data_IF_005380891547
#
_entry.id   IF_005380891547
#
_cell.length_a   1.000
_cell.length_b   1.000
_cell.length_c   1.000
_cell.angle_alpha   90.00
_cell.angle_beta   90.00
_cell.angle_gamma   90.00
#
_symmetry.space_group_name_H-M   'P 1'
#
loop_
_entity.id
_entity.type
_entity.pdbx_description
1 polymer ?
#
# COMPACT_ATOMS: atom_id res chain seq x y z
N UNK A 1 -15.43 26.90 12.43
CA UNK A 1 -15.82 26.04 13.80
C UNK A 1 -14.81 25.24 13.65
N UNK A 2 -13.70 25.12 14.73
CA UNK A 2 -12.44 24.09 14.69
C UNK A 2 -13.14 22.61 15.28
N UNK A 3 -12.74 22.00 13.91
CA UNK A 3 -12.81 20.77 13.70
C UNK A 3 -11.56 20.28 14.20
N UNK A 4 -11.19 19.75 15.56
CA UNK A 4 -10.14 19.18 16.28
C UNK A 4 -10.28 17.95 16.02
N UNK A 5 -9.42 16.89 14.81
CA UNK A 5 -9.39 16.05 14.25
C UNK A 5 -8.17 15.08 15.53
N UNK A 6 -8.19 14.95 16.49
CA UNK A 6 -7.46 14.77 17.67
C UNK A 6 -7.25 13.67 17.74
N UNK A 7 -9.36 12.91 18.19
CA UNK A 7 -9.69 12.14 17.91
C UNK A 7 -10.07 10.99 17.56
N UNK A 8 -9.30 10.24 16.59
CA UNK A 8 -10.05 8.84 15.88
C UNK A 8 -10.42 7.81 16.86
N UNK A 9 -11.26 7.17 17.03
CA UNK A 9 -11.24 6.19 17.50
C UNK A 9 -11.36 4.78 17.18
N UNK A 10 -10.20 4.09 17.39
CA UNK A 10 -9.64 2.59 15.92
C UNK A 10 -11.08 1.35 16.92
N UNK A 11 -11.49 0.87 16.42
CA UNK A 11 -11.95 -0.64 16.28
C UNK A 11 -12.37 -1.36 15.36
N UNK A 12 -13.10 -2.75 15.90
CA UNK A 12 -12.49 -4.08 14.67
C UNK A 12 -13.59 -4.86 14.99
N UNK A 13 -14.35 -5.51 13.63
CA UNK A 13 -15.22 -6.71 14.05
C UNK A 13 -14.63 -7.95 13.79
N UNK A 14 -14.06 -8.84 14.55
CA UNK A 14 -12.82 -10.04 15.02
C UNK A 14 -14.28 -11.30 14.25
N UNK A 15 -15.85 -11.41 14.78
CA UNK A 15 -16.37 -13.00 14.98
C UNK A 15 -17.71 -12.77 14.59
N UNK A 16 -18.10 -13.73 13.79
CA UNK A 16 -20.03 -13.94 13.43
C UNK A 16 -19.47 -15.35 14.56
N UNK A 17 -20.91 -15.51 15.48
CA UNK A 17 -21.09 -16.53 16.23
C UNK A 17 -22.68 -16.25 16.24
N UNK A 18 -23.17 -17.53 15.73
CA UNK A 18 -24.62 -17.55 16.00
C UNK A 18 -25.65 -15.97 15.99
N UNK A 19 -25.02 -15.31 14.31
CA UNK A 19 -25.78 -13.95 14.06
C UNK A 19 -25.27 -12.60 14.77
N UNK A 20 -24.29 -12.76 16.15
CA UNK A 20 -23.70 -12.11 16.99
C UNK A 20 -22.12 -11.47 16.02
N UNK A 21 -22.12 -10.58 16.08
CA UNK A 21 -20.77 -9.79 16.15
C UNK A 21 -20.01 -9.23 16.96
N UNK A 22 -18.91 -9.38 17.61
CA UNK A 22 -18.32 -9.18 18.22
C UNK A 22 -17.03 -8.16 18.01
N UNK A 23 -16.98 -7.17 18.63
CA UNK A 23 -15.82 -5.74 18.25
C UNK A 23 -15.15 -5.33 19.75
N UNK A 24 -13.98 -4.85 18.78
CA UNK A 24 -13.54 -3.91 19.96
C UNK A 24 -13.16 -2.57 19.39
N UNK A 25 -13.20 -1.03 20.62
CA UNK A 25 -12.96 0.01 20.15
C UNK A 25 -11.58 0.12 21.54
N UNK A 26 -10.88 1.48 21.01
CA UNK A 26 -10.00 1.76 22.10
C UNK A 26 -9.99 3.43 21.94
N UNK A 27 -10.51 3.96 23.17
CA UNK A 27 -10.50 5.30 23.06
C UNK A 27 -9.79 5.83 24.97
N UNK A 28 -8.87 6.91 24.68
CA UNK A 28 -8.30 7.25 26.53
C UNK A 28 -9.47 7.86 27.09
N UNK A 29 -10.24 8.38 26.65
CA UNK A 29 -11.02 9.20 27.30
C UNK A 29 -12.59 9.01 27.40
N UNK A 30 -13.24 7.75 27.75
CA UNK A 30 -14.85 7.92 27.38
C UNK A 30 -15.46 8.05 28.93
N UNK A 31 -16.62 8.58 28.98
CA UNK A 31 -17.39 8.51 30.43
C UNK A 31 -18.47 7.87 30.35
N UNK A 32 -18.46 6.79 32.04
CA UNK A 32 -19.36 5.78 31.68
C UNK A 32 -20.66 5.93 31.50
N UNK A 33 -21.36 4.97 31.49
CA UNK A 33 -23.00 5.50 30.86
C UNK A 33 -23.77 5.93 30.28
N UNK A 34 -23.43 6.09 28.87
CA UNK A 34 -23.26 6.92 28.18
C UNK A 34 -24.18 6.29 27.05
N UNK A 35 -25.59 6.13 26.78
CA UNK A 35 -25.89 4.95 25.73
C UNK A 35 -25.11 5.16 24.24
N UNK A 36 -24.63 3.87 24.23
CA UNK A 36 -23.91 3.60 22.82
C UNK A 36 -24.49 2.97 21.63
N UNK A 37 -24.22 3.94 20.34
CA UNK A 37 -25.53 2.69 18.99
C UNK A 37 -24.66 2.73 17.91
N UNK A 38 -24.98 1.99 17.29
CA UNK A 38 -24.42 1.72 15.52
C UNK A 38 -25.35 2.13 14.94
N UNK A 39 -24.99 2.98 14.44
CA UNK A 39 -25.36 3.91 13.04
C UNK A 39 -25.03 3.08 11.65
N UNK A 40 -26.30 2.61 10.95
CA UNK A 40 -26.19 1.79 9.64
C UNK A 40 -26.68 2.99 8.74
N UNK A 41 -25.87 3.54 7.68
CA UNK A 41 -25.90 4.40 6.19
C UNK A 41 -26.16 3.52 5.02
N UNK A 42 -27.02 3.61 4.62
CA UNK A 42 -27.22 3.58 3.07
C UNK A 42 -27.59 4.77 2.37
N UNK A 43 -26.53 4.49 0.70
CA UNK A 43 -26.61 6.08 0.35
C UNK A 43 -26.65 7.15 1.38
N UNK A 44 -26.62 7.27 2.13
CA UNK A 44 -25.79 8.73 3.35
C UNK A 44 -27.30 8.74 4.33
N UNK A 45 -28.31 7.33 3.94
CA UNK A 45 -29.65 8.01 4.80
C UNK A 45 -29.33 6.89 6.01
N UNK A 46 -29.67 7.33 6.75
CA UNK A 46 -29.76 6.90 8.02
C UNK A 46 -30.70 5.69 8.14
N UNK A 47 -30.47 4.46 8.43
CA UNK A 47 -31.15 2.93 7.59
C UNK A 47 -31.54 2.34 8.91
N UNK A 48 -30.94 2.34 9.97
CA UNK A 48 -30.93 1.75 11.05
C UNK A 48 -29.86 1.68 12.36
N UNK A 49 -30.42 2.19 13.34
CA UNK A 49 -29.78 2.43 15.05
C UNK A 49 -30.05 1.02 15.72
N UNK A 50 -28.44 0.68 16.10
CA UNK A 50 -28.66 -0.47 16.90
C UNK A 50 -28.30 -0.12 18.34
N UNK A 51 -28.50 -0.70 19.47
CA UNK A 51 -28.12 -0.11 20.54
C UNK A 51 -26.83 -1.39 20.65
N UNK A 52 -25.85 -0.69 21.66
CA UNK A 52 -24.54 -1.28 21.68
C UNK A 52 -24.21 -1.80 23.14
N UNK A 53 -24.41 -3.07 23.67
CA UNK A 53 -24.04 -3.27 24.36
C UNK A 53 -22.60 -4.29 25.18
N UNK A 54 -22.14 -2.90 26.33
CA UNK A 54 -20.68 -3.28 26.32
C UNK A 54 -20.85 -4.89 27.01
N UNK A 55 -19.86 -5.79 26.69
CA UNK A 55 -19.69 -6.79 26.63
C UNK A 55 -18.57 -6.94 27.75
N UNK A 56 -18.57 -8.36 28.51
CA UNK A 56 -17.52 -8.68 29.18
C UNK A 56 -16.40 -9.41 27.89
N UNK A 57 -15.47 -8.92 28.01
CA UNK A 57 -14.32 -9.28 27.29
C UNK A 57 -13.68 -10.82 27.39
N UNK A 58 -13.95 -11.60 26.66
CA UNK A 58 -13.63 -12.87 27.14
C UNK A 58 -12.60 -13.41 25.88
N UNK A 59 -11.60 -12.21 26.10
CA UNK A 59 -10.30 -12.41 25.38
C UNK A 59 -9.21 -12.32 26.02
N UNK A 60 -8.84 -12.86 26.80
CA UNK A 60 -7.42 -12.83 27.94
C UNK A 60 -6.07 -12.31 27.49
N UNK A 61 -6.13 -12.23 25.98
CA UNK A 61 -4.98 -11.60 25.43
C UNK A 61 -5.33 -10.03 24.84
N UNK A 62 -6.60 -9.55 25.04
CA UNK A 62 -6.85 -8.57 24.86
C UNK A 62 -7.30 -7.15 25.93
N UNK A 63 -7.26 -8.79 27.36
CA UNK A 63 -7.21 -8.35 28.42
C UNK A 63 -6.33 -6.92 29.09
N UNK A 64 -4.67 -7.36 28.34
CA UNK A 64 -3.80 -6.24 28.91
C UNK A 64 -3.46 -5.07 27.79
N UNK A 65 -4.42 -4.78 26.82
CA UNK A 65 -4.30 -3.45 25.95
C UNK A 65 -5.27 -2.39 26.91
N UNK A 66 -4.90 -1.66 27.37
CA UNK A 66 -5.43 -0.71 28.36
C UNK A 66 -6.32 -0.02 27.32
N UNK A 67 -7.51 0.45 27.86
CA UNK A 67 -8.75 0.98 26.97
C UNK A 67 -9.77 0.08 26.24
N UNK A 68 -9.00 -1.02 25.80
CA UNK A 68 -10.00 -2.08 25.29
C UNK A 68 -11.96 -1.74 25.46
N UNK A 69 -12.38 -1.71 24.83
CA UNK A 69 -14.06 -2.07 25.13
C UNK A 69 -14.34 -2.93 24.25
N UNK A 70 -15.05 -4.50 25.42
CA UNK A 70 -15.36 -5.29 23.50
C UNK A 70 -17.05 -4.80 23.67
N UNK A 71 -17.55 -5.04 22.70
CA UNK A 71 -19.24 -4.84 22.46
C UNK A 71 -19.85 -5.95 21.82
N UNK A 72 -21.02 -6.52 22.04
CA UNK A 72 -21.63 -7.33 21.31
C UNK A 72 -22.32 -6.65 20.77
N UNK A 73 -23.50 -6.48 19.20
CA UNK A 73 -24.71 -6.47 18.67
C UNK A 73 -25.58 -7.61 17.95
N UNK A 74 -26.34 -7.57 18.01
CA UNK A 74 -27.00 -8.12 16.73
C UNK A 74 -27.05 -7.87 15.57
N UNK A 75 -27.06 -8.68 14.15
CA UNK A 75 -26.64 -8.12 12.88
C UNK A 75 -27.69 -8.91 12.11
N UNK A 76 -28.69 -8.65 11.33
CA UNK A 76 -29.19 -9.80 10.72
C UNK A 76 -28.37 -9.37 9.31
N UNK A 77 -27.64 -10.30 9.01
CA UNK A 77 -26.34 -9.93 7.92
C UNK A 77 -27.09 -10.49 6.64
N UNK A 78 -28.28 -11.56 6.71
CA UNK A 78 -28.81 -12.01 5.20
C UNK A 78 -29.43 -10.82 4.96
N UNK A 79 -30.55 -10.22 5.28
CA UNK A 79 -31.77 -8.75 5.51
C UNK A 79 -30.47 -7.96 4.65
N UNK A 80 -29.16 -7.45 5.31
CA UNK A 80 -28.53 -6.47 5.21
C UNK A 80 -27.50 -6.70 3.82
N UNK A 81 -27.40 -7.59 3.54
CA UNK A 81 -26.33 -8.11 2.39
C UNK A 81 -27.45 -8.03 0.98
N UNK A 82 -28.73 -8.76 1.01
CA UNK A 82 -29.59 -8.23 0.29
C UNK A 82 -30.38 -7.39 -0.41
N UNK A 83 -30.54 -6.18 0.48
CA UNK A 83 -30.76 -4.93 -0.14
C UNK A 83 -30.11 -4.26 -0.09
N UNK A 84 -28.84 -4.21 -0.12
CA UNK A 84 -27.91 -3.33 0.13
C UNK A 84 -26.36 -3.55 -0.37
N UNK A 85 -26.08 -3.36 -1.91
CA UNK A 85 -24.89 -4.10 -2.81
C UNK A 85 -23.65 -2.63 -2.47
N UNK A 86 -24.34 -1.55 -1.63
CA UNK A 86 -22.84 -0.51 -1.60
C UNK A 86 -23.43 -0.04 -0.34
N UNK A 87 -23.04 -0.87 0.39
CA UNK A 87 -23.05 0.17 1.84
C UNK A 87 -21.38 0.42 2.76
N UNK A 88 -21.97 1.58 3.31
CA UNK A 88 -20.51 1.74 3.74
C UNK A 88 -21.58 1.90 5.67
N UNK A 89 -20.38 0.89 6.07
CA UNK A 89 -21.27 0.71 7.53
C UNK A 89 -20.51 2.18 8.29
N UNK A 90 -21.17 3.11 8.52
CA UNK A 90 -20.40 4.30 9.63
C UNK A 90 -20.67 3.95 10.96
N UNK A 91 -19.62 3.79 11.89
CA UNK A 91 -19.93 3.15 13.38
C UNK A 91 -19.99 5.08 13.41
N UNK A 92 -20.93 5.55 14.42
CA UNK A 92 -21.33 6.83 15.02
C UNK A 92 -21.40 6.08 16.61
N UNK A 93 -20.13 6.16 16.90
CA UNK A 93 -20.71 6.35 18.74
C UNK A 93 -20.72 7.94 19.23
N UNK A 94 -21.95 8.47 20.05
CA UNK A 94 -22.12 9.31 20.47
C UNK A 94 -21.99 9.12 22.12
N UNK A 95 -20.74 10.39 22.52
CA UNK A 95 -20.74 10.32 23.66
C UNK A 95 -21.12 12.04 24.07
N UNK A 96 -22.18 12.40 24.29
CA UNK A 96 -22.29 13.81 24.46
C UNK A 96 -21.06 14.58 24.41
N UNK A 97 -20.64 15.48 24.06
CA UNK A 97 -21.23 16.19 22.63
C UNK A 97 -20.20 15.92 21.16
N UNK A 98 -19.57 14.32 21.10
CA UNK A 98 -18.84 13.82 20.19
C UNK A 98 -19.89 12.97 19.70
N UNK A 99 -18.83 12.82 18.48
CA UNK A 99 -19.36 11.78 17.08
C UNK A 99 -18.14 11.39 16.56
N UNK A 100 -18.08 9.98 16.88
CA UNK A 100 -16.75 9.12 16.57
C UNK A 100 -17.36 8.17 14.68
N UNK A 101 -16.55 8.24 13.75
CA UNK A 101 -17.04 7.59 12.70
C UNK A 101 -15.96 6.83 12.29
N UNK A 102 -16.66 5.24 11.79
CA UNK A 102 -15.72 3.31 11.97
C UNK A 102 -16.33 3.36 10.53
N UNK A 103 -15.53 3.09 9.81
CA UNK A 103 -15.91 2.04 8.26
C UNK A 103 -15.20 0.92 8.32
N UNK A 104 -16.20 0.12 7.85
CA UNK A 104 -16.24 -1.18 7.52
C UNK A 104 -16.50 -1.78 6.04
N UNK A 105 -15.53 -2.15 5.87
CA UNK A 105 -15.45 -3.10 4.26
C UNK A 105 -16.53 -4.34 3.98
N UNK A 106 -17.42 -4.09 3.74
CA UNK A 106 -18.40 -5.62 3.23
C UNK A 106 -17.49 -6.76 3.35
N UNK A 107 -16.54 -6.81 2.86
CA UNK A 107 -16.10 -8.00 1.69
C UNK A 107 -14.99 -9.20 3.49
N UNK A 108 -14.73 -8.76 4.14
CA UNK A 108 -14.43 -9.39 5.77
C UNK A 108 -15.70 -10.18 6.38
N UNK A 109 -16.51 -9.83 5.95
CA UNK A 109 -17.96 -10.44 6.78
C UNK A 109 -18.50 -11.50 5.71
N UNK A 110 -18.52 -11.50 4.54
CA UNK A 110 -19.02 -12.08 3.55
C UNK A 110 -17.68 -13.00 3.52
N UNK A 111 -16.87 -13.04 3.81
CA UNK A 111 -15.68 -14.35 3.84
C UNK A 111 -15.57 -14.97 5.16
N UNK A 112 -16.16 -14.42 6.15
CA UNK A 112 -16.95 -15.23 7.65
C UNK A 112 -17.96 -16.28 7.18
N UNK A 113 -18.90 -15.45 6.79
CA UNK A 113 -20.27 -15.71 6.60
C UNK A 113 -20.41 -16.96 5.76
N UNK A 114 -19.52 -17.02 4.59
CA UNK A 114 -19.85 -18.32 3.89
C UNK A 114 -19.11 -19.71 3.92
N UNK A 115 -18.38 -19.37 5.18
CA UNK A 115 -17.44 -20.65 5.60
C UNK A 115 -18.66 -21.55 6.35
N UNK A 116 -18.96 -22.28 5.93
CA UNK A 116 -19.96 -23.64 7.28
C UNK A 116 -18.66 -24.64 7.44
N UNK A 117 -17.32 -24.28 7.86
CA UNK A 117 -16.53 -24.71 8.02
C UNK A 117 -16.38 -25.15 9.48
N UNK A 118 -16.41 -26.66 9.63
CA UNK A 118 -16.58 -27.81 10.90
C UNK A 118 -15.14 -27.57 11.90
N UNK A 119 -14.24 -26.30 11.59
CA UNK A 119 -12.93 -26.22 12.32
C UNK A 119 -13.15 -24.36 12.66
N UNK A 120 -12.60 -23.75 13.47
CA UNK A 120 -12.41 -22.25 13.12
C UNK A 120 -11.25 -22.30 13.10
N UNK A 121 -10.53 -22.76 11.55
CA UNK A 121 -9.61 -22.23 10.37
C UNK A 121 -9.49 -20.51 10.13
N UNK A 122 -9.93 -19.32 10.82
CA UNK A 122 -9.63 -18.03 10.44
C UNK A 122 -8.38 -17.74 11.17
N UNK A 123 -7.54 -16.68 10.39
CA UNK A 123 -6.77 -16.35 10.29
C UNK A 123 -6.70 -15.47 11.59
N UNK A 124 -6.12 -15.51 12.62
CA UNK A 124 -6.37 -14.58 13.90
C UNK A 124 -5.18 -13.69 13.64
N UNK A 125 -5.46 -12.38 14.05
CA UNK A 125 -4.52 -11.47 14.32
C UNK A 125 -3.44 -11.56 15.13
N UNK A 126 -2.21 -11.39 14.80
CA UNK A 126 -0.75 -11.78 15.27
C UNK A 126 -0.35 -13.14 14.92
N UNK A 127 -1.12 -13.79 13.98
CA UNK A 127 -0.91 -15.03 13.71
C UNK A 127 0.11 -14.86 12.72
N UNK A 128 1.28 -15.79 13.04
CA UNK A 128 2.67 -15.69 11.94
C UNK A 128 2.30 -16.69 11.20
N UNK A 129 3.21 -16.40 10.27
CA UNK A 129 3.16 -17.43 8.91
C UNK A 129 4.30 -18.54 9.73
N UNK A 130 4.33 -19.67 9.00
CA UNK A 130 5.20 -20.78 9.61
C UNK A 130 6.77 -20.41 9.14
N UNK A 131 7.28 -19.62 8.47
CA UNK A 131 8.26 -19.24 8.47
C UNK A 131 8.53 -17.29 9.25
N UNK A 132 7.42 -17.46 10.16
CA UNK A 132 7.96 -16.28 10.90
C UNK A 132 8.04 -14.94 10.04
N UNK A 133 8.04 -14.71 8.53
CA UNK A 133 8.31 -13.82 7.81
C UNK A 133 7.50 -12.93 7.85
N UNK A 134 5.89 -13.24 8.10
CA UNK A 134 4.69 -12.69 7.61
C UNK A 134 3.81 -12.63 8.76
N UNK A 135 2.91 -11.74 9.08
CA UNK A 135 1.89 -11.63 10.20
C UNK A 135 0.75 -10.93 10.38
N UNK A 136 -0.53 -11.58 10.67
CA UNK A 136 -1.90 -11.40 10.55
C UNK A 136 -1.59 -9.67 11.08
N UNK A 137 -1.95 -8.80 10.12
CA UNK A 137 -2.85 -7.61 11.12
C UNK A 137 -4.23 -7.96 10.86
N UNK A 138 -4.85 -6.16 11.35
CA UNK A 138 -5.71 -6.20 11.27
C UNK A 138 -7.07 -6.30 10.31
N UNK A 139 -8.20 -6.42 10.07
CA UNK A 139 -8.99 -6.48 8.78
C UNK A 139 -8.45 -6.98 7.73
N UNK A 140 -7.55 -8.27 8.57
CA UNK A 140 -7.33 -9.47 7.68
C UNK A 140 -5.59 -9.08 6.56
N UNK A 141 -5.39 -7.88 6.86
CA UNK A 141 -4.58 -7.58 6.19
C UNK A 141 -3.19 -8.19 6.64
N UNK A 142 -2.07 -8.58 5.82
CA UNK A 142 -1.25 -9.23 5.57
C UNK A 142 0.19 -8.08 5.76
N UNK A 143 1.07 -8.93 7.25
CA UNK A 143 2.07 -7.65 7.08
C UNK A 143 3.90 -8.35 6.82
N UNK A 144 4.31 -7.93 5.75
CA UNK A 144 5.61 -8.45 6.66
C UNK A 144 6.21 -7.94 7.77
N UNK A 145 6.96 -9.14 8.26
CA UNK A 145 7.51 -8.88 9.67
C UNK A 145 9.33 -8.96 9.73
N UNK A 146 9.47 -10.18 9.42
CA UNK A 146 11.00 -10.27 9.11
C UNK A 146 11.54 -10.66 7.78
N UNK A 147 12.45 -11.36 7.58
CA UNK A 147 13.07 -11.70 6.50
C UNK A 147 14.59 -11.15 6.00
N UNK A 148 15.10 -10.81 4.96
CA UNK A 148 16.43 -10.28 4.42
C UNK A 148 16.32 -8.98 5.45
N UNK A 149 15.36 -8.66 5.42
CA UNK A 149 15.05 -6.88 5.85
C UNK A 149 14.52 -6.39 7.17
N UNK A 150 14.43 -7.35 8.12
CA UNK A 150 13.83 -7.05 9.49
C UNK A 150 12.84 -6.16 9.89
N UNK A 151 11.66 -5.99 9.19
CA UNK A 151 11.18 -4.74 9.37
C UNK A 151 11.06 -4.25 10.53
N UNK A 152 10.26 -5.18 11.16
CA UNK A 152 9.92 -5.14 12.89
C UNK A 152 11.32 -3.90 13.46
N UNK A 153 12.66 -4.09 13.00
CA UNK A 153 13.60 -3.89 13.62
C UNK A 153 13.91 -2.24 12.94
N UNK A 154 13.36 -2.01 11.93
CA UNK A 154 13.15 -0.41 11.56
C UNK A 154 12.05 0.47 12.23
N UNK A 155 11.23 0.16 12.86
CA UNK A 155 10.08 0.78 13.70
C UNK A 155 11.11 1.22 15.11
N UNK A 156 11.96 0.06 15.67
CA UNK A 156 12.65 0.14 17.02
C UNK A 156 14.24 1.02 16.73
N UNK A 157 15.03 1.32 17.98
CA UNK A 157 15.94 2.31 17.92
C UNK A 157 17.46 0.88 18.14
N UNK A 158 16.82 0.15 17.40
CA UNK A 158 18.11 -1.03 17.38
C UNK A 158 19.03 -1.00 16.02
N UNK A 159 18.58 -0.60 15.24
CA UNK A 159 19.25 -0.79 14.11
C UNK A 159 19.79 1.19 13.44
N UNK A 160 21.31 1.17 13.09
CA UNK A 160 21.48 2.49 12.71
C UNK A 160 21.42 2.18 11.20
N UNK A 161 20.83 3.46 10.46
CA UNK A 161 21.09 3.78 9.10
C UNK A 161 21.90 4.67 8.75
N UNK A 162 22.59 4.47 8.19
CA UNK A 162 23.30 5.61 7.42
C UNK A 162 22.71 6.85 6.48
N UNK A 163 21.74 7.54 7.00
CA UNK A 163 20.86 8.39 6.56
C UNK A 163 22.18 9.76 5.97
N UNK A 164 23.14 9.78 6.43
CA UNK A 164 23.88 10.99 5.98
C UNK A 164 24.53 10.30 4.46
N UNK A 165 24.98 9.54 4.24
CA UNK A 165 24.97 8.74 3.26
C UNK A 165 23.90 8.74 2.16
N UNK A 166 22.67 8.32 2.47
CA UNK A 166 21.92 7.94 1.48
C UNK A 166 21.29 9.61 0.82
N UNK A 167 21.52 10.35 1.37
CA UNK A 167 21.36 11.89 1.68
C UNK A 167 22.36 12.39 0.48
N UNK A 168 23.61 11.72 0.43
CA UNK A 168 24.68 11.95 -0.21
C UNK A 168 24.30 11.36 -1.30
N UNK A 169 24.23 10.32 -1.46
CA UNK A 169 23.26 8.89 -2.75
C UNK A 169 22.58 10.24 -3.38
N UNK A 170 21.75 10.33 -3.35
CA UNK A 170 20.73 11.56 -3.84
C UNK A 170 21.43 12.40 -4.38
N UNK A 171 22.00 13.45 -4.06
CA UNK A 171 22.93 14.73 -4.23
C UNK A 171 23.81 14.31 -5.73
N UNK A 172 24.32 13.32 -4.96
CA UNK A 172 25.50 12.60 -6.00
C UNK A 172 24.58 12.35 -7.60
N UNK A 173 23.65 11.51 -7.42
CA UNK A 173 22.68 11.33 -8.59
C UNK A 173 22.02 12.42 -9.39
N UNK A 174 21.42 13.17 -8.59
CA UNK A 174 21.16 14.62 -8.88
C UNK A 174 21.98 15.43 -9.53
N UNK A 175 23.45 15.64 -9.31
CA UNK A 175 24.39 16.26 -9.49
C UNK A 175 25.27 15.90 -11.11
N UNK A 176 24.91 14.12 -11.39
CA UNK A 176 25.63 13.08 -12.04
C UNK A 176 24.77 13.73 -13.51
N UNK A 177 23.05 14.04 -13.07
CA UNK A 177 21.70 14.18 -13.77
C UNK A 177 22.31 15.57 -14.91
N UNK A 178 22.60 16.36 -14.32
CA UNK A 178 23.13 17.71 -14.48
C UNK A 178 24.60 17.76 -15.76
N UNK A 179 25.43 17.00 -15.17
CA UNK A 179 26.83 16.58 -16.40
C UNK A 179 26.37 15.85 -17.64
N UNK A 180 25.18 14.62 -17.19
CA UNK A 180 24.65 13.71 -18.67
C UNK A 180 23.71 14.64 -19.34
N UNK A 181 22.79 15.53 -18.91
CA UNK A 181 21.78 15.97 -19.41
C UNK A 181 20.54 15.46 -19.60
N UNK A 182 20.30 14.73 -18.42
CA UNK A 182 18.85 14.31 -18.38
C UNK A 182 18.16 14.52 -16.61
N UNK A 183 17.14 14.64 -16.98
CA UNK A 183 15.91 15.07 -15.63
C UNK A 183 16.42 13.63 -14.63
N UNK A 184 16.86 13.83 -13.41
CA UNK A 184 16.95 13.21 -12.78
C UNK A 184 15.24 13.01 -11.83
N UNK A 185 15.16 11.45 -11.09
CA UNK A 185 13.60 11.63 -10.42
C UNK A 185 13.89 10.70 -9.17
N UNK A 186 13.87 11.03 -7.84
CA UNK A 186 13.96 9.76 -7.08
C UNK A 186 12.10 9.92 -6.91
N UNK A 187 11.70 8.20 -6.37
CA UNK A 187 10.66 7.54 -5.69
C UNK A 187 11.26 7.14 -4.38
N UNK A 188 10.38 7.36 -3.16
CA UNK A 188 10.52 6.94 -2.56
C UNK A 188 9.01 6.54 -1.72
N UNK A 189 8.96 5.29 -1.93
CA UNK A 189 8.02 4.06 -1.61
C UNK A 189 7.92 4.29 0.10
N UNK A 190 6.76 4.53 0.59
CA UNK A 190 6.43 4.07 2.03
C UNK A 190 6.13 2.42 2.42
N UNK A 191 6.78 2.02 3.41
CA UNK A 191 6.28 0.42 3.67
C UNK A 191 4.90 0.58 3.96
N UNK A 192 4.17 -1.01 3.62
CA UNK A 192 2.52 -0.99 3.73
C UNK A 192 2.25 -0.90 5.42
N UNK A 193 3.12 -1.54 6.19
CA UNK A 193 3.45 -1.39 7.47
C UNK A 193 3.33 0.34 8.13
N UNK A 194 4.16 1.19 7.40
CA UNK A 194 4.01 2.34 7.64
C UNK A 194 2.90 3.45 7.39
N UNK A 195 2.02 2.84 5.78
CA UNK A 195 0.82 3.70 5.85
C UNK A 195 -0.22 2.77 6.24
N UNK A 196 -0.38 1.87 6.83
CA UNK A 196 -1.45 1.39 7.69
C UNK A 196 -0.74 0.70 9.34
N UNK A 197 -0.32 1.63 9.52
CA UNK A 197 0.61 1.16 10.74
C UNK A 197 -0.48 0.65 11.78
N UNK A 198 -1.93 1.67 12.16
CA UNK A 198 -3.28 1.28 13.20
C UNK A 198 -3.72 0.19 12.81
N UNK A 199 -3.13 -1.01 11.69
CA UNK A 199 -3.74 -2.22 11.18
C UNK A 199 -2.46 -3.21 11.20
N UNK A 200 -1.26 -3.05 11.74
CA UNK A 200 0.16 -3.44 12.18
C UNK A 200 0.02 -4.69 13.05
N UNK A 201 0.18 -5.49 13.06
CA UNK A 201 0.06 -6.83 14.41
C UNK A 201 1.37 -5.85 15.70
N UNK A 202 2.32 -5.14 15.12
CA UNK A 202 3.52 -4.91 16.12
C UNK A 202 3.40 -3.40 16.24
N UNK A 203 4.38 -3.27 17.01
CA UNK A 203 4.93 -1.82 16.95
C UNK A 203 5.11 -0.93 15.74
N UNK A 204 4.16 -0.25 14.89
CA UNK A 204 4.34 0.73 14.23
C UNK A 204 4.04 1.99 13.89
N UNK A 205 4.37 2.81 13.26
CA UNK A 205 4.60 4.25 13.09
C UNK A 205 4.31 4.65 11.71
N UNK A 206 3.42 5.56 11.79
CA UNK A 206 3.25 6.04 10.27
C UNK A 206 5.06 7.14 9.87
N UNK A 207 5.68 6.18 9.21
CA UNK A 207 6.83 6.05 8.29
C UNK A 207 7.90 5.70 9.74
N UNK A 208 8.91 4.80 9.80
CA UNK A 208 9.84 4.72 10.33
C UNK A 208 11.10 6.07 11.14
N UNK A 209 11.49 5.65 11.59
CA UNK A 209 12.14 6.95 12.84
C UNK A 209 13.16 7.77 11.52
N UNK A 210 14.12 6.75 10.77
CA UNK A 210 14.71 6.87 9.77
C UNK A 210 14.20 7.56 8.04
N UNK A 211 13.10 6.56 7.84
CA UNK A 211 12.33 7.12 6.77
C UNK A 211 11.98 8.82 6.66
N UNK A 212 11.06 9.03 8.48
CA UNK A 212 11.18 10.29 7.87
C UNK A 212 11.75 11.50 8.76
N UNK A 213 13.04 11.35 9.11
CA UNK A 213 14.12 11.74 9.17
C UNK A 213 15.17 12.59 7.56
N UNK A 214 15.19 11.01 7.08
CA UNK A 214 15.61 11.23 5.34
C UNK A 214 14.36 12.31 4.98
N UNK A 215 13.34 11.86 4.90
CA UNK A 215 12.32 12.82 3.99
C UNK A 215 12.60 14.28 4.78
N UNK A 216 12.42 14.67 5.96
CA UNK A 216 12.88 16.24 6.65
C UNK A 216 14.22 16.73 5.94
N UNK A 217 15.38 15.88 5.62
CA UNK A 217 16.15 16.13 5.20
C UNK A 217 16.14 16.94 3.80
N UNK A 218 15.41 15.98 2.86
CA UNK A 218 15.39 16.19 1.53
C UNK A 218 14.19 17.72 1.63
N UNK A 219 12.95 17.61 2.45
CA UNK A 219 12.66 18.80 2.53
C UNK A 219 13.21 19.70 2.68
N UNK A 220 14.10 20.07 3.75
CA UNK A 220 14.65 21.40 4.24
C UNK A 220 15.83 21.60 3.11
N UNK A 221 15.90 20.46 1.85
CA UNK A 221 17.10 21.14 0.64
C UNK A 221 15.68 21.08 -1.36
N UNK A 222 15.42 22.66 -0.83
CA UNK A 222 14.71 22.57 -2.25
C UNK A 222 15.04 22.45 -3.25
N UNK A 223 16.25 22.20 -3.52
CA UNK A 223 16.83 22.09 -5.03
C UNK A 223 16.88 20.30 -5.00
N UNK A 224 16.58 19.42 -3.91
CA UNK A 224 16.82 18.56 -4.24
C UNK A 224 15.09 17.55 -3.90
N UNK A 225 14.57 18.72 -3.13
CA UNK A 225 12.86 18.05 -2.92
C UNK A 225 12.07 18.15 -4.42
N UNK A 226 12.78 19.41 -5.14
CA UNK A 226 11.82 19.26 -6.29
C UNK A 226 11.85 17.85 -7.40
N UNK A 227 12.88 17.41 -6.85
CA UNK A 227 13.06 15.59 -8.01
C UNK A 227 12.47 14.51 -7.36
N UNK A 228 11.71 14.59 -6.06
CA UNK A 228 11.62 13.87 -5.09
C UNK A 228 9.91 13.40 -5.52
N UNK A 229 9.76 12.36 -5.37
CA UNK A 229 8.02 11.76 -4.85
C UNK A 229 8.44 11.62 -2.99
N UNK A 230 7.84 12.16 -2.43
CA UNK A 230 8.38 11.74 -1.41
C UNK A 230 6.86 11.40 -0.27
N UNK A 231 7.77 10.31 0.65
CA UNK A 231 7.12 9.10 1.79
C UNK A 231 5.58 9.47 1.03
N UNK A 232 4.66 10.36 2.25
CA UNK A 232 3.23 9.99 2.50
C UNK A 232 3.02 11.01 1.97
N UNK A 233 3.20 12.40 0.84
CA UNK A 233 2.45 12.84 -0.08
C UNK A 233 1.75 13.03 -0.50
N UNK A 234 1.63 12.00 -1.55
CA UNK A 234 0.63 11.33 -2.09
C UNK A 234 -0.47 10.46 -1.70
N UNK A 235 -0.36 10.00 -0.40
CA UNK A 235 -1.08 8.83 0.33
C UNK A 235 -2.28 9.57 0.94
N UNK A 236 -3.69 9.01 0.76
CA UNK A 236 -4.71 10.14 1.38
C UNK A 236 -4.90 9.87 3.08
N UNK A 237 -5.49 10.30 3.58
CA UNK A 237 -6.17 9.90 5.17
C UNK A 237 -5.97 8.26 5.42
N UNK A 238 -6.27 8.32 6.19
CA UNK A 238 -5.98 6.85 6.85
C UNK A 238 -6.71 5.83 5.95
N UNK A 239 -7.86 6.40 6.50
CA UNK A 239 -9.21 5.54 6.09
C UNK A 239 -9.25 4.91 4.58
N UNK A 240 -8.67 5.94 3.60
CA UNK A 240 -8.63 5.97 1.89
C UNK A 240 -7.43 4.91 1.68
N UNK A 241 -5.90 4.94 2.80
CA UNK A 241 -4.58 4.53 2.54
C UNK A 241 -5.20 2.85 2.44
N UNK A 242 -6.29 2.18 2.83
CA UNK A 242 -6.34 0.75 2.97
C UNK A 242 -5.96 0.50 1.62
N UNK A 243 -7.09 1.11 0.66
CA UNK A 243 -7.13 0.68 -0.56
C UNK A 243 -5.72 0.95 -1.45
N UNK A 244 -4.97 1.43 -1.03
CA UNK A 244 -3.68 1.67 -2.03
C UNK A 244 -2.50 0.54 -1.95
N UNK A 245 -2.65 -0.79 -1.05
CA UNK A 245 -2.07 -1.66 -0.82
C UNK A 245 -2.95 -3.13 -0.70
N UNK A 246 -2.19 -4.44 -1.65
CA UNK A 246 -3.24 -5.37 -1.80
C UNK A 246 -3.20 -5.91 -0.06
N UNK A 247 -3.96 -6.46 -0.13
CA UNK A 247 -4.60 -7.57 1.67
C UNK A 247 -3.65 -8.44 2.25
N UNK A 248 -3.18 -9.40 0.96
CA UNK A 248 -2.32 -10.42 1.47
C UNK A 248 -0.75 -10.63 0.69
N UNK A 249 -0.69 -8.89 0.41
CA UNK A 249 0.48 -8.65 -0.59
C UNK A 249 0.84 -7.87 -0.01
N UNK A 250 2.63 -7.56 -0.25
CA UNK A 250 3.25 -6.50 0.10
C UNK A 250 3.05 -5.45 -0.95
N UNK A 251 3.12 -5.21 -2.03
CA UNK A 251 2.68 -4.63 -3.16
C UNK A 251 1.65 -3.15 -2.98
N UNK A 252 1.27 -2.29 -3.97
CA UNK A 252 -0.07 -1.55 -4.63
C UNK A 252 -0.67 -2.64 -4.46
N UNK A 253 -2.10 -2.23 -4.69
CA UNK A 253 -3.43 -2.13 -5.16
C UNK A 253 -3.21 -1.75 -6.87
N UNK A 254 -3.89 -1.81 -7.73
CA UNK A 254 -3.97 -0.80 -8.90
C UNK A 254 -4.06 0.35 -8.69
N UNK A 255 -5.23 0.91 -7.34
CA UNK A 255 -5.28 2.25 -7.29
C UNK A 255 -4.00 2.66 -6.91
N UNK A 256 -3.00 2.20 -5.30
CA UNK A 256 -2.06 2.30 -5.44
C UNK A 256 -0.81 3.14 -5.86
N UNK A 257 -0.74 1.88 -7.25
CA UNK A 257 -0.07 2.30 -8.64
C UNK A 257 -0.34 3.55 -8.68
N UNK A 258 -1.90 3.54 -9.72
CA UNK A 258 -2.35 4.61 -10.37
C UNK A 258 -2.15 5.99 -9.49
N UNK A 259 -2.48 5.71 -8.20
CA UNK A 259 -2.33 7.45 -7.23
C UNK A 259 -0.89 7.95 -7.22
N UNK A 260 0.62 7.21 -7.37
CA UNK A 260 1.42 7.33 -7.61
C UNK A 260 1.92 8.09 -8.51
N UNK A 261 1.30 7.24 -9.70
CA UNK A 261 1.34 7.66 -11.21
C UNK A 261 0.51 8.86 -11.66
N UNK A 262 -0.28 9.52 -10.99
CA UNK A 262 -1.17 10.34 -10.72
C UNK A 262 0.09 11.54 -10.18
N UNK A 263 0.38 11.60 -9.12
CA UNK A 263 1.41 12.44 -8.44
C UNK A 263 2.51 12.32 -8.90
N UNK A 264 3.19 11.64 -9.87
CA UNK A 264 4.08 12.07 -10.55
C UNK A 264 3.82 12.93 -11.79
N UNK A 265 2.97 12.27 -12.55
CA UNK A 265 2.53 13.15 -13.69
C UNK A 265 1.76 14.44 -12.84
N UNK A 266 1.33 14.96 -12.01
CA UNK A 266 1.38 16.50 -11.78
C UNK A 266 2.25 16.69 -11.10
N UNK A 267 3.34 16.22 -10.77
CA UNK A 267 4.46 17.02 -10.07
C UNK A 267 5.47 17.18 -11.52
N UNK A 268 5.57 16.45 -12.80
CA UNK A 268 6.65 16.33 -13.12
C UNK A 268 5.94 16.80 -14.98
N UNK A 269 4.59 16.55 -15.04
CA UNK A 269 4.10 17.20 -16.73
C UNK A 269 2.94 16.95 -16.30
N UNK A 270 2.63 18.95 -15.56
CA UNK A 270 1.05 19.30 -15.64
C UNK A 270 0.14 19.13 -16.84
N UNK A 271 0.80 19.32 -17.85
CA UNK A 271 -0.27 18.87 -19.25
C UNK A 271 -0.85 17.88 -19.19
N UNK A 272 -0.71 16.42 -18.41
CA UNK A 272 -0.80 15.23 -18.70
C UNK A 272 -1.79 14.14 -17.86
N UNK A 273 -2.26 15.19 -17.13
CA UNK A 273 -3.20 14.60 -16.01
C UNK A 273 -4.35 13.77 -16.46
N UNK A 274 -4.88 13.86 -17.36
CA UNK A 274 -6.47 13.62 -17.71
C UNK A 274 -6.19 12.86 -19.49
N UNK A 275 -4.99 11.98 -19.57
CA UNK A 275 -5.27 11.44 -21.19
C UNK A 275 -5.34 9.90 -21.42
N UNK A 276 -5.44 9.13 -20.11
CA UNK A 276 -5.53 7.91 -20.17
C UNK A 276 -6.64 7.01 -19.69
N UNK A 277 -7.52 6.80 -19.78
CA UNK A 277 -9.00 6.25 -19.48
C UNK A 277 -8.65 5.37 -18.99
N UNK A 278 -9.16 4.24 -18.31
CA UNK A 278 -8.99 3.17 -17.93
C UNK A 278 -10.88 2.38 -18.52
N UNK A 279 -10.93 1.70 -19.01
CA UNK A 279 -12.11 1.07 -19.40
C UNK A 279 -12.45 -0.43 -19.20
N UNK A 280 -11.90 -0.83 -19.70
CA UNK A 280 -11.85 -2.63 -18.28
C UNK A 280 -11.44 -2.83 -17.33
N UNK A 281 -11.86 -3.96 -16.41
CA UNK A 281 -11.45 -4.06 -14.78
C UNK A 281 -11.85 -5.31 -15.11
N UNK A 282 -10.74 -6.36 -14.76
CA UNK A 282 -10.71 -8.00 -15.00
C UNK A 282 -10.39 -8.07 -13.12
N UNK A 283 -10.68 -9.17 -12.44
CA UNK A 283 -10.48 -9.67 -11.30
C UNK A 283 -9.34 -10.85 -10.97
N UNK A 284 -8.03 -10.63 -10.77
CA UNK A 284 -7.63 -11.62 -10.73
C UNK A 284 -7.79 -12.58 -9.96
N UNK A 285 -6.76 -13.96 -10.06
CA UNK A 285 -6.65 -14.86 -8.85
C UNK A 285 -5.18 -15.33 -8.40
N UNK A 286 -5.10 -14.41 -7.69
CA UNK A 286 -3.43 -14.66 -8.08
C UNK A 286 -3.43 -15.07 -5.76
N UNK A 287 -2.52 -15.28 -5.55
CA UNK A 287 -1.65 -15.25 -4.70
C UNK A 287 -1.30 -14.30 -4.38
N UNK A 288 -1.30 -13.57 -3.38
CA UNK A 288 -0.27 -12.36 -2.79
C UNK A 288 0.84 -13.10 -2.29
N UNK A 289 2.40 -12.44 -2.34
CA UNK A 289 3.41 -12.69 -1.79
C UNK A 289 3.71 -12.94 -0.53
N UNK A 290 2.94 -12.42 0.48
CA UNK A 290 2.67 -12.74 1.91
C UNK A 290 1.56 -13.62 2.19
N UNK A 291 0.75 -13.57 1.20
CA UNK A 291 -0.53 -14.85 1.75
C UNK A 291 -0.06 -16.47 1.25
N UNK A 292 0.84 -16.30 0.38
CA UNK A 292 1.59 -17.96 0.45
C UNK A 292 2.30 -18.31 1.21
N UNK A 293 2.78 -17.54 2.17
CA UNK A 293 3.00 -18.08 2.92
C UNK A 293 2.25 -18.90 4.37
N UNK A 294 1.14 -18.93 3.84
CA UNK A 294 0.33 -19.48 4.91
C UNK A 294 -0.26 -20.55 4.13
N UNK A 295 0.15 -21.23 3.14
CA UNK A 295 -0.75 -21.98 2.87
C UNK A 295 -0.81 -23.74 3.15
N UNK A 296 0.37 -23.51 4.22
CA UNK A 296 0.47 -25.19 4.70
C UNK A 296 -0.36 -25.38 5.58
N UNK A 297 -1.26 -24.25 6.55
CA UNK A 297 -2.00 -24.91 7.39
C UNK A 297 -3.05 -24.47 6.58
N UNK A 298 -3.71 -23.02 6.32
CA UNK A 298 -4.79 -22.50 5.50
C UNK A 298 -5.23 -22.63 4.24
N UNK A 299 -4.10 -23.50 3.55
CA UNK A 299 -4.73 -23.28 2.00
C UNK A 299 -4.37 -22.27 1.34
N UNK A 300 -4.90 -21.91 -0.13
CA UNK A 300 -4.27 -21.03 -0.98
C UNK A 300 -5.29 -19.84 -0.51
N UNK A 301 -4.37 -18.92 0.23
CA UNK A 301 -4.82 -17.34 0.55
C UNK A 301 -5.16 -16.42 -1.47
N UNK A 302 -6.00 -16.73 -1.42
CA UNK A 302 -6.04 -15.94 -3.00
C UNK A 302 -6.48 -14.54 -2.57
N UNK A 303 -6.20 -13.53 -3.43
CA UNK A 303 -7.21 -12.43 -3.86
C UNK A 303 -7.69 -12.54 -5.33
N UNK A 304 -8.60 -11.62 -5.23
CA UNK A 304 -9.28 -11.26 -6.43
C UNK A 304 -8.92 -9.70 -6.46
N UNK A 305 -7.53 -9.09 -7.37
CA UNK A 305 -7.46 -7.76 -6.60
C UNK A 305 -8.10 -6.87 -8.54
N UNK A 306 -8.64 -5.79 -8.46
CA UNK A 306 -9.26 -5.56 -9.48
C UNK A 306 -7.65 -5.27 -10.28
N UNK A 307 -7.76 -5.13 -11.62
CA UNK A 307 -6.38 -4.95 -12.68
C UNK A 307 -7.25 -3.98 -13.82
N UNK A 308 -6.78 -3.14 -14.43
CA UNK A 308 -7.18 -2.63 -15.77
C UNK A 308 -6.30 -3.55 -16.64
N UNK A 309 -7.16 -3.82 -18.05
CA UNK A 309 -6.44 -4.52 -18.76
C UNK A 309 -6.06 -3.58 -19.64
N UNK A 310 -6.31 -2.28 -20.03
CA UNK A 310 -5.91 -1.41 -21.32
C UNK A 310 -6.53 0.04 -20.44
N UNK A 311 -5.00 0.85 -21.32
CA UNK A 311 -5.69 2.12 -21.06
C UNK A 311 -6.11 2.89 -22.63
N UNK A 312 -6.58 3.91 -22.71
CA UNK A 312 -7.57 4.30 -24.21
C UNK A 312 -6.94 5.63 -24.00
N UNK A 313 -6.68 6.06 -25.21
CA UNK A 313 -6.46 7.68 -25.33
C UNK A 313 -7.92 8.48 -25.26
N UNK A 314 -7.53 10.19 -25.21
CA UNK A 314 -9.20 11.30 -25.11
C UNK A 314 -9.81 10.73 -26.39
N UNK A 315 -9.04 9.58 -27.27
CA UNK A 315 -9.83 9.59 -28.90
C UNK A 315 -10.25 8.27 -28.78
N UNK A 316 -10.24 7.74 -27.71
CA UNK A 316 -10.71 6.11 -27.36
C UNK A 316 -9.85 5.13 -28.11
N UNK A 317 -8.47 5.27 -28.54
CA UNK A 317 -7.64 4.66 -28.77
C UNK A 317 -6.99 3.58 -27.92
N UNK A 318 -6.88 1.99 -28.04
CA UNK A 318 -5.99 1.77 -27.27
C UNK A 318 -4.47 1.72 -27.34
N UNK A 319 -3.77 2.38 -25.70
CA UNK A 319 -2.92 2.27 -25.72
C UNK A 319 -1.64 1.02 -25.45
N UNK A 320 -1.14 0.38 -26.54
CA UNK A 320 -0.66 -0.47 -26.34
C UNK A 320 1.21 -1.05 -26.27
N UNK A 321 1.85 -0.94 -25.54
CA UNK A 321 3.22 -0.57 -25.43
C UNK A 321 3.81 -2.44 -26.02
N UNK A 322 4.47 -2.33 -26.62
CA UNK A 322 5.44 -3.76 -27.34
C UNK A 322 6.54 -3.63 -26.39
N UNK A 323 6.60 -4.96 -25.58
CA UNK A 323 8.26 -5.05 -25.60
C UNK A 323 8.97 -5.01 -26.60
N UNK A 324 10.57 -4.82 -26.99
CA UNK A 324 11.19 -4.83 -27.41
C UNK A 324 12.58 -4.92 -27.31
N UNK A 325 12.77 -5.42 -25.23
CA UNK A 325 13.84 -6.11 -25.24
C UNK A 325 13.66 -6.88 -23.98
N UNK A 326 13.93 -7.94 -23.43
CA UNK A 326 13.92 -8.34 -22.45
C UNK A 326 14.79 -9.22 -21.87
N UNK A 327 15.48 -9.13 -20.55
CA UNK A 327 16.56 -9.95 -19.74
C UNK A 327 15.81 -10.68 -18.75
N UNK A 328 16.41 -11.55 -18.44
CA UNK A 328 16.13 -12.18 -16.69
C UNK A 328 17.36 -12.91 -16.64
N UNK A 329 17.76 -12.74 -15.45
CA UNK A 329 19.13 -12.95 -14.39
C UNK A 329 19.39 -14.61 -14.27
N UNK A 330 19.70 -15.30 -14.08
CA UNK A 330 19.94 -17.02 -13.81
C UNK A 330 19.28 -16.89 -12.67
N UNK A 331 19.59 -16.15 -11.51
CA UNK A 331 19.37 -16.16 -9.85
C UNK A 331 18.67 -14.53 -9.51
N UNK A 332 17.79 -14.78 -8.88
CA UNK A 332 17.18 -13.54 -8.35
C UNK A 332 16.40 -12.73 -9.05
N UNK A 333 16.43 -11.39 -8.85
CA UNK A 333 15.60 -10.33 -9.88
C UNK A 333 16.64 -9.10 -10.51
N UNK A 334 17.75 -9.28 -9.47
CA UNK A 334 18.90 -7.74 -9.53
C UNK A 334 19.38 -8.58 -11.50
N UNK A 335 19.67 -7.47 -12.11
CA UNK A 335 19.94 -7.41 -13.12
C UNK A 335 18.65 -7.13 -14.56
N UNK A 336 17.15 -7.46 -14.02
CA UNK A 336 16.28 -8.24 -14.85
C UNK A 336 16.18 -6.69 -15.91
N UNK A 337 16.21 -6.47 -16.89
CA UNK A 337 15.62 -5.65 -18.15
C UNK A 337 14.51 -5.89 -18.59
N UNK A 338 13.45 -4.93 -19.25
CA UNK A 338 12.56 -4.95 -20.08
C UNK A 338 12.86 -3.80 -20.67
N UNK A 339 12.47 -3.40 -21.64
CA UNK A 339 12.23 -2.44 -22.85
C UNK A 339 10.92 -2.18 -23.26
N UNK A 340 10.10 -1.37 -23.52
CA UNK A 340 8.88 -0.81 -23.98
C UNK A 340 8.90 0.16 -25.08
N UNK A 341 8.79 -0.01 -26.63
CA UNK A 341 8.10 1.33 -26.90
C UNK A 341 6.75 1.55 -26.91
N UNK A 342 5.87 2.52 -27.04
CA UNK A 342 4.65 2.76 -27.11
C UNK A 342 4.19 3.72 -27.95
N UNK A 343 4.21 3.39 -29.22
CA UNK A 343 3.68 4.96 -30.01
C UNK A 343 2.78 5.89 -29.96
N UNK A 344 1.53 5.38 -29.16
CA UNK A 344 0.19 6.05 -28.38
C UNK A 344 1.02 7.25 -27.18
N UNK A 345 1.88 6.42 -26.87
CA UNK A 345 2.10 7.33 -25.21
C UNK A 345 2.09 8.42 -25.21
N UNK A 346 1.35 9.43 -24.16
CA UNK A 346 1.54 11.01 -24.73
C UNK A 346 2.35 11.28 -24.47
N UNK A 347 3.84 11.18 -23.67
CA UNK A 347 4.49 11.55 -23.25
C UNK A 347 5.94 11.25 -24.49
N UNK A 348 5.92 12.27 -25.46
CA UNK A 348 7.28 12.00 -26.09
C UNK A 348 8.69 11.87 -25.37
N UNK A 349 9.26 11.21 -24.63
CA UNK A 349 10.35 10.61 -23.58
C UNK A 349 10.46 9.54 -23.58
N UNK A 350 11.95 9.45 -23.59
CA UNK A 350 12.60 8.48 -22.96
C UNK A 350 13.07 8.14 -21.69
N UNK A 351 12.68 7.09 -21.17
CA UNK A 351 12.62 7.05 -19.71
C UNK A 351 13.56 5.81 -19.28
N UNK A 352 14.60 5.55 -18.50
CA UNK A 352 15.15 4.56 -17.48
C UNK A 352 14.73 4.39 -16.37
N UNK A 353 14.26 3.70 -15.75
CA UNK A 353 14.20 3.11 -14.41
C UNK A 353 15.07 2.10 -13.37
N UNK A 354 15.45 2.36 -12.52
CA UNK A 354 15.94 1.73 -11.58
C UNK A 354 15.43 1.69 -10.37
N UNK A 355 14.82 0.53 -10.02
CA UNK A 355 13.57 0.22 -9.16
C UNK A 355 13.53 -1.15 -8.84
N UNK A 356 12.57 -1.69 -8.12
CA UNK A 356 12.65 -3.04 -7.51
C UNK A 356 11.20 -3.60 -8.09
N UNK A 357 10.74 -4.64 -7.29
CA UNK A 357 9.27 -5.06 -7.41
C UNK A 357 8.34 -4.45 -7.29
N UNK A 358 8.02 -2.66 -7.36
CA UNK A 358 7.01 -2.03 -6.89
C UNK A 358 6.93 -1.56 -8.60
N UNK A 359 8.05 -1.34 -9.56
CA UNK A 359 7.75 -1.31 -10.69
C UNK A 359 7.67 -2.48 -11.55
N UNK A 360 8.39 -3.93 -11.28
CA UNK A 360 8.35 -5.33 -11.84
C UNK A 360 8.12 -5.61 -13.20
N UNK A 361 7.93 -6.28 -13.70
CA UNK A 361 7.99 -6.66 -15.23
C UNK A 361 7.06 -6.03 -15.97
N UNK A 362 5.95 -5.54 -15.42
CA UNK A 362 4.50 -4.25 -16.09
C UNK A 362 3.65 -5.74 -16.60
N UNK A 363 3.21 -6.79 -15.97
CA UNK A 363 2.32 -7.46 -16.52
C UNK A 363 0.90 -6.61 -16.50
N UNK A 364 0.93 -6.53 -14.84
CA UNK A 364 -0.74 -6.28 -14.45
C UNK A 364 -0.30 -4.47 -13.50
N UNK A 365 -1.96 -4.01 -13.81
CA UNK A 365 -1.71 -2.46 -13.52
C UNK A 365 -1.42 -1.99 -11.85
N UNK A 366 -1.26 -3.51 -10.75
CA UNK A 366 -0.66 -2.63 -9.86
C UNK A 366 0.72 -2.47 -9.96
N UNK A 367 1.39 -2.52 -10.59
CA UNK A 367 3.10 -2.59 -10.82
C UNK A 367 2.94 -1.14 -11.89
N UNK A 368 4.03 -0.61 -11.03
CA UNK A 368 4.65 0.81 -11.96
C UNK A 368 4.75 0.69 -13.39
N UNK A 369 5.97 -0.37 -14.37
CA UNK A 369 6.59 -0.46 -15.33
C UNK A 369 5.35 -0.70 -16.33
N UNK A 370 3.86 -1.42 -15.56
CA UNK A 370 2.38 -1.18 -16.54
C UNK A 370 2.10 -0.22 -16.73
N UNK A 371 2.09 0.76 -16.04
CA UNK A 371 1.54 2.33 -16.31
C UNK A 371 2.67 2.84 -17.41
N UNK A 372 4.15 2.79 -16.65
CA UNK A 372 5.10 3.93 -17.02
C UNK A 372 5.31 3.10 -18.39
N UNK A 373 5.25 2.27 -19.22
CA UNK A 373 5.34 1.56 -20.60
C UNK A 373 4.20 2.22 -21.45
N UNK A 374 3.02 2.29 -20.93
CA UNK A 374 1.90 3.53 -21.98
C UNK A 374 1.83 4.72 -21.52
N UNK A 375 2.57 5.59 -20.43
CA UNK A 375 3.21 6.76 -20.54
C UNK A 375 3.89 7.46 -21.15
N UNK A 376 5.12 7.03 -21.48
CA UNK A 376 6.18 7.32 -22.50
C UNK A 376 6.47 6.39 -23.71
N UNK A 377 6.97 7.38 -24.71
CA UNK A 377 7.12 6.68 -26.01
C UNK A 377 8.38 5.33 -25.72
N UNK A 378 9.31 5.37 -24.87
CA UNK A 378 10.26 4.36 -24.56
C UNK A 378 10.54 4.00 -22.90
N UNK A 379 10.35 3.02 -22.88
CA UNK A 379 10.42 2.97 -21.15
C UNK A 379 11.02 1.67 -20.86
N UNK A 380 12.71 2.17 -19.56
CA UNK A 380 13.40 1.13 -20.11
C UNK A 380 13.07 0.49 -18.38
N UNK A 381 13.05 -0.46 -17.52
CA UNK A 381 12.82 -0.95 -15.93
C UNK A 381 13.99 -1.84 -16.07
N UNK A 382 14.85 -1.19 -15.42
CA UNK A 382 15.97 -2.36 -14.91
C UNK A 382 16.17 -2.59 -13.08
N UNK A 383 15.75 -3.66 -13.30
CA UNK A 383 15.80 -4.14 -11.70
C UNK A 383 17.24 -4.34 -10.80
N UNK A 384 17.07 -2.80 -10.16
CA UNK A 384 18.14 -2.86 -9.33
C UNK A 384 18.26 -1.80 -8.66
N UNK A 385 18.81 -1.74 -7.06
CA UNK A 385 19.18 -0.15 -6.17
C UNK A 385 19.92 0.37 -6.46
N UNK A 386 20.74 0.34 -7.39
CA UNK A 386 21.88 1.76 -7.97
C UNK A 386 21.61 1.84 -9.93
N UNK A 387 21.92 2.60 -10.02
CA UNK A 387 22.16 3.37 -11.80
C UNK A 387 23.06 2.43 -12.17
N UNK A 388 23.17 2.10 -13.12
CA UNK A 388 24.06 1.39 -14.20
C UNK A 388 24.69 3.19 -15.20
N UNK A 389 25.83 4.00 -14.97
CA UNK A 389 26.54 5.12 -15.99
C UNK A 389 26.00 4.30 -17.12
N UNK A 390 27.08 3.24 -17.30
CA UNK A 390 27.14 2.77 -18.66
C UNK A 390 26.06 2.67 -19.49
N UNK A 391 24.39 1.81 -18.82
CA UNK A 391 23.64 1.87 -19.67
C UNK A 391 22.75 2.97 -19.98
N UNK A 392 23.56 4.45 -18.82
CA UNK A 392 22.22 5.53 -18.62
C UNK A 392 22.97 6.14 -20.05
N UNK A 393 24.26 6.01 -20.19
CA UNK A 393 24.77 6.91 -20.96
C UNK A 393 25.03 5.90 -22.81
N UNK A 394 24.62 4.39 -23.09
CA UNK A 394 24.20 4.05 -23.53
C UNK A 394 22.97 4.05 -24.41
N UNK A 395 21.83 4.25 -23.63
CA UNK A 395 20.42 4.66 -23.71
C UNK A 395 20.23 6.17 -24.08
N UNK A 396 21.16 7.01 -23.57
CA UNK A 396 20.94 8.26 -23.35
C UNK A 396 19.68 9.02 -23.25
N UNK A 397 18.70 8.51 -22.12
CA UNK A 397 17.36 8.80 -21.31
C UNK A 397 17.17 10.59 -21.28
N UNK A 398 15.94 10.89 -21.53
CA UNK A 398 15.79 12.37 -21.25
C UNK A 398 15.08 12.09 -19.68
N UNK A 399 15.15 10.69 -19.56
CA UNK A 399 14.64 10.77 -17.85
C UNK A 399 15.25 9.66 -17.28
N UNK A 400 16.27 9.83 -16.07
CA UNK A 400 16.39 8.23 -14.96
C UNK A 400 15.77 8.79 -13.92
N UNK A 401 14.56 7.39 -13.41
CA UNK A 401 13.93 7.31 -12.50
C UNK A 401 15.19 6.24 -11.62
N UNK A 402 14.90 6.53 -10.32
CA UNK A 402 15.51 5.78 -9.36
C UNK A 402 13.91 5.89 -8.01
N UNK A 403 13.85 4.31 -7.79
CA UNK A 403 12.83 4.34 -7.00
C UNK A 403 13.60 3.20 -5.52
N UNK A 404 13.02 3.50 -4.42
CA UNK A 404 13.74 2.68 -3.41
C UNK A 404 12.67 2.43 -2.32
N UNK A 405 11.96 1.90 -1.96
CA UNK A 405 10.85 1.51 -0.67
C UNK A 405 12.00 1.37 0.51
N UNK A 406 10.98 1.87 1.81
CA UNK A 406 11.95 2.51 3.09
C UNK A 406 12.51 1.39 3.58
N UNK A 407 12.03 -0.20 3.55
CA UNK A 407 12.42 -1.31 3.98
C UNK A 407 13.80 -1.52 3.69
N UNK A 408 14.57 -1.23 2.34
CA UNK A 408 15.72 -1.14 2.30
C UNK A 408 16.54 0.28 2.15
N UNK A 409 16.25 1.05 3.31
CA UNK A 409 16.79 2.03 3.51
C UNK A 409 18.34 1.63 5.12
N UNK A 410 18.09 -0.01 4.59
CA UNK A 410 18.66 -0.68 5.84
C UNK A 410 20.31 -0.36 5.15
N UNK A 411 20.44 -0.96 3.72
CA UNK A 411 21.58 -0.92 2.93
C UNK A 411 22.00 0.26 1.98
N UNK A 412 22.85 0.96 1.91
CA UNK A 412 23.43 1.92 1.17
C UNK A 412 23.48 0.88 -0.39
N UNK A 413 22.78 0.97 -1.35
CA UNK A 413 23.28 0.48 -2.76
C UNK A 413 24.51 0.43 -2.97
N UNK A 414 25.57 0.09 -3.32
CA UNK A 414 26.81 -0.48 -3.66
C UNK A 414 27.10 -0.35 -5.11
N UNK A 415 27.92 -0.08 -5.78
CA UNK A 415 27.84 0.11 -7.47
C UNK A 415 28.44 -0.99 -7.73
N UNK A 416 27.74 -2.02 -8.77
CA UNK A 416 27.85 -2.91 -9.39
C UNK A 416 29.00 -3.24 -10.19
N UNK A 417 29.74 -4.24 -10.51
CA UNK A 417 30.76 -4.32 -11.52
C UNK A 417 30.09 -4.22 -12.84
N UNK A 418 28.79 -4.83 -13.14
CA UNK A 418 28.28 -5.02 -14.69
C UNK A 418 27.09 -5.14 -14.43
N UNK A 419 25.90 -4.54 -14.60
CA UNK A 419 24.62 -4.39 -14.89
C UNK A 419 23.75 -5.70 -15.40
N UNK A 420 24.34 -6.04 -16.85
CA UNK A 420 24.36 -6.42 -17.77
C UNK A 420 25.46 -7.72 -17.84
N UNK A 421 25.29 -8.86 -18.01
CA UNK A 421 26.62 -9.62 -18.26
C UNK A 421 26.62 -9.29 -19.63
N UNK A 422 28.26 -9.21 -20.14
CA UNK A 422 28.28 -8.86 -21.67
C UNK A 422 28.16 -10.65 -22.23
#
# INVERSE_FOLDING_TARGET
>A
MDTDLGNNINGWIEKNIGNNFYGWFGQKDETPGVNKFIHIHVGGILHKSIPVIEATNSRADLATVPNIRVFQFEFDAETFYTECANCNIAFSIYSEPKAYFLKLLPELVLKSSQQKIKSPRGLAFKRESADQTAMLGAGGQIFLRSGTNNLDLLYSNDITIDLDGWYSLFIKRLERSKTNDYQYIQILIPEKTSVLYWSAPYEAHKGSPSFNSLNRQIENTPTLSSHFIKGFDWIPDEVHSESLFRPYDSHFSTLGAKTLVNVFLSKFFEEYVNWLIPTSVYFGNEPGDLGSRFQALDGDVVEKPPFYEELRTPENEIVVPVLVNQYDPVEGNNGTLRVWRCEQAPIKKKVVCFGDSFFERGEVSNTLSWWFSRLFTEFHFCWSPEQSEEYITSVSPDIVISETIERFLTVLPKKMNSLFGT
#
